data_IF_119189577674
#
_entry.id   IF_119189577674
#
_cell.length_a   1.000
_cell.length_b   1.000
_cell.length_c   1.000
_cell.angle_alpha   90.00
_cell.angle_beta   90.00
_cell.angle_gamma   90.00
#
_symmetry.space_group_name_H-M   'P 1'
#
loop_
_entity.id
_entity.type
_entity.pdbx_description
1 polymer ?
#
# COMPACT_ATOMS: atom_id res chain seq x y z
N UNK A 1 -100.58 25.14 11.63
CA UNK A 1 -101.89 24.88 11.86
C UNK A 1 -102.60 26.41 12.33
N UNK A 2 -103.05 27.18 10.89
CA UNK A 2 -103.06 28.15 10.84
C UNK A 2 -104.66 28.49 11.31
N UNK A 3 -105.04 30.11 11.93
CA UNK A 3 -106.21 30.54 12.21
C UNK A 3 -107.63 29.94 11.59
N UNK A 4 -108.36 29.17 12.21
CA UNK A 4 -109.62 28.65 11.44
C UNK A 4 -110.00 29.73 9.98
N UNK A 5 -110.69 29.01 8.97
CA UNK A 5 -110.74 30.38 7.92
C UNK A 5 -111.66 31.28 8.68
N UNK A 6 -112.54 30.72 9.34
CA UNK A 6 -113.33 31.50 10.17
C UNK A 6 -113.02 32.70 11.02
N UNK A 7 -111.56 32.92 11.56
CA UNK A 7 -111.14 33.69 12.43
C UNK A 7 -110.43 34.41 11.44
N UNK A 8 -109.69 34.04 10.27
CA UNK A 8 -109.30 34.34 9.37
C UNK A 8 -110.05 35.55 8.48
N UNK A 9 -111.35 35.37 8.35
CA UNK A 9 -112.13 36.08 7.48
C UNK A 9 -112.75 37.18 8.67
N UNK A 10 -112.78 36.66 9.85
CA UNK A 10 -113.25 37.83 10.41
C UNK A 10 -112.14 39.14 11.03
N UNK A 11 -110.84 38.57 11.13
CA UNK A 11 -110.14 39.80 11.16
C UNK A 11 -110.09 40.32 9.78
N UNK A 12 -109.58 40.05 8.72
CA UNK A 12 -110.15 40.55 7.33
C UNK A 12 -111.20 41.21 7.31
N UNK A 13 -112.12 41.09 7.51
CA UNK A 13 -113.10 42.09 7.76
C UNK A 13 -113.03 43.25 8.86
N UNK A 14 -112.18 42.79 9.72
CA UNK A 14 -112.00 44.32 10.85
C UNK A 14 -111.27 45.11 9.88
N UNK A 15 -110.01 44.61 9.40
CA UNK A 15 -109.01 45.52 8.47
C UNK A 15 -109.82 45.93 7.77
N UNK A 16 -110.68 45.53 6.84
CA UNK A 16 -111.18 46.33 5.67
C UNK A 16 -112.08 47.32 6.22
N UNK A 17 -112.91 46.84 7.49
CA UNK A 17 -113.78 48.09 8.17
C UNK A 17 -113.01 49.21 8.52
N UNK A 18 -111.62 48.98 9.00
CA UNK A 18 -111.14 50.15 9.19
C UNK A 18 -109.86 51.18 7.98
N UNK A 19 -110.71 50.31 7.42
CA UNK A 19 -109.84 51.15 5.35
C UNK A 19 -108.36 50.86 5.61
N UNK A 20 -108.22 49.51 6.12
CA UNK A 20 -106.44 49.22 6.22
C UNK A 20 -106.34 48.36 4.58
N UNK A 21 -107.04 47.46 4.35
CA UNK A 21 -107.55 46.75 3.22
C UNK A 21 -108.91 47.08 2.32
N UNK A 22 -108.58 47.16 0.93
CA UNK A 22 -109.78 47.11 -0.08
C UNK A 22 -109.64 45.53 -0.42
N UNK A 23 -111.22 45.50 -0.46
CA UNK A 23 -110.69 43.74 -1.44
C UNK A 23 -111.78 44.05 -2.49
N UNK A 24 -111.31 43.61 -3.39
CA UNK A 24 -111.98 43.68 -4.72
C UNK A 24 -112.15 42.25 -5.38
N UNK A 25 -113.15 41.94 -6.40
CA UNK A 25 -113.48 40.78 -6.73
C UNK A 25 -112.96 40.97 -7.90
N UNK A 26 -112.24 40.27 -8.30
CA UNK A 26 -111.49 40.13 -10.18
C UNK A 26 -112.93 39.13 -10.22
N UNK A 27 -113.92 38.92 -11.47
CA UNK A 27 -114.31 38.25 -12.25
C UNK A 27 -115.69 37.62 -12.12
N UNK A 28 -116.42 37.51 -13.18
CA UNK A 28 -117.70 37.52 -12.44
C UNK A 28 -118.50 36.05 -11.71
N UNK A 29 -117.44 35.48 -11.36
CA UNK A 29 -117.29 33.94 -10.72
C UNK A 29 -116.83 33.84 -9.12
N UNK A 30 -116.46 35.30 -8.63
CA UNK A 30 -116.55 35.12 -7.04
C UNK A 30 -115.26 34.84 -6.04
N UNK A 31 -114.57 33.81 -7.03
CA UNK A 31 -113.67 32.76 -6.41
C UNK A 31 -112.18 33.10 -6.10
N UNK A 32 -112.26 34.83 -6.49
CA UNK A 32 -110.77 35.14 -6.72
C UNK A 32 -110.54 37.17 -6.51
N UNK A 33 -110.78 36.97 -4.73
CA UNK A 33 -110.81 38.33 -4.61
C UNK A 33 -109.15 38.72 -4.47
N UNK A 34 -109.26 39.66 -4.91
CA UNK A 34 -107.62 40.41 -4.31
C UNK A 34 -107.96 41.75 -3.05
N UNK A 35 -106.85 41.58 -2.69
CA UNK A 35 -106.71 42.15 -1.29
C UNK A 35 -105.93 43.43 -1.70
N UNK A 36 -106.01 44.27 -1.49
CA UNK A 36 -105.07 45.86 -1.70
C UNK A 36 -104.54 46.40 -0.17
N UNK A 37 -103.66 46.88 -0.13
CA UNK A 37 -103.17 47.54 1.23
C UNK A 37 -103.22 48.97 0.76
N UNK A 38 -103.99 49.75 1.37
CA UNK A 38 -104.43 50.93 1.19
C UNK A 38 -103.76 52.32 1.91
N UNK A 39 -102.61 51.77 3.06
CA UNK A 39 -101.80 52.79 2.98
C UNK A 39 -100.54 52.29 3.45
N UNK A 40 -99.60 52.56 3.02
CA UNK A 40 -97.69 52.55 3.17
C UNK A 40 -97.71 51.99 5.25
N UNK A 41 -98.17 52.82 6.15
CA UNK A 41 -98.19 52.53 7.16
C UNK A 41 -97.94 51.18 7.77
N UNK A 42 -98.86 50.10 7.07
CA UNK A 42 -99.17 48.82 7.98
C UNK A 42 -98.11 48.11 7.15
N UNK A 43 -97.25 48.33 6.19
CA UNK A 43 -95.97 48.52 5.26
C UNK A 43 -95.07 48.65 6.35
N UNK A 44 -94.81 49.56 7.19
CA UNK A 44 -93.83 50.25 7.76
C UNK A 44 -93.81 49.39 9.18
N UNK A 45 -95.08 49.11 9.94
CA UNK A 45 -95.18 48.94 11.02
C UNK A 45 -94.88 47.15 11.41
N UNK A 46 -95.21 46.71 9.83
CA UNK A 46 -95.39 45.01 10.16
C UNK A 46 -93.97 44.50 9.45
N UNK A 47 -93.48 44.73 10.35
CA UNK A 47 -91.43 43.88 10.14
C UNK A 47 -91.84 42.67 9.42
N UNK A 48 -92.68 41.92 9.70
CA UNK A 48 -92.87 40.42 9.23
C UNK A 48 -93.26 40.05 7.82
N UNK A 49 -94.29 41.40 7.52
CA UNK A 49 -94.48 41.47 5.96
C UNK A 49 -93.68 42.21 5.23
N UNK A 50 -93.36 43.09 5.81
CA UNK A 50 -91.97 43.95 4.73
C UNK A 50 -90.46 42.80 4.63
N UNK A 51 -90.19 41.75 5.65
CA UNK A 51 -89.32 40.84 4.94
C UNK A 51 -89.91 40.03 3.93
N UNK A 52 -91.10 39.91 3.96
CA UNK A 52 -91.99 38.61 2.87
C UNK A 52 -91.99 39.98 1.81
N UNK A 53 -92.32 40.76 1.73
CA UNK A 53 -92.50 41.68 0.61
C UNK A 53 -91.07 41.67 -0.08
N UNK A 54 -90.07 42.05 0.52
CA UNK A 54 -88.85 42.02 -0.06
C UNK A 54 -88.30 41.03 -0.51
N UNK A 55 -88.69 39.62 0.14
CA UNK A 55 -87.84 38.28 -0.09
C UNK A 55 -89.01 37.91 -1.10
N UNK A 56 -90.61 38.49 -1.82
CA UNK A 56 -91.51 38.45 -2.68
C UNK A 56 -91.05 39.56 -3.59
N UNK A 57 -90.32 40.35 -4.05
CA UNK A 57 -89.72 41.19 -4.52
C UNK A 57 -88.20 40.45 -5.08
N UNK A 58 -87.21 40.22 -4.37
CA UNK A 58 -85.92 39.16 -4.61
C UNK A 58 -86.59 38.67 -5.70
N UNK A 59 -87.35 37.59 -5.44
CA UNK A 59 -88.23 36.46 -6.21
C UNK A 59 -88.67 36.82 -7.86
N UNK A 60 -89.48 38.12 -7.55
CA UNK A 60 -89.97 38.69 -8.57
C UNK A 60 -88.94 39.09 -9.84
N UNK A 61 -87.87 39.57 -9.17
CA UNK A 61 -86.19 40.29 -9.76
C UNK A 61 -85.53 39.09 -10.96
N UNK A 62 -85.63 38.25 -10.10
CA UNK A 62 -84.87 36.69 -10.29
C UNK A 62 -85.69 36.11 -11.42
N UNK A 63 -86.90 36.10 -10.76
CA UNK A 63 -87.90 35.39 -12.51
C UNK A 63 -88.21 36.40 -13.43
N UNK A 64 -88.37 37.54 -13.28
CA UNK A 64 -88.17 38.46 -14.65
C UNK A 64 -86.83 38.30 -15.16
N UNK A 65 -85.53 38.51 -14.69
CA UNK A 65 -84.49 38.16 -15.41
C UNK A 65 -84.12 37.17 -16.00
N UNK A 66 -84.79 36.20 -15.47
CA UNK A 66 -84.84 34.38 -15.86
C UNK A 66 -85.62 34.48 -17.35
N UNK A 67 -86.81 34.69 -17.40
CA UNK A 67 -87.94 35.25 -18.21
C UNK A 67 -87.04 35.90 -19.58
N UNK A 68 -86.16 36.83 -19.24
CA UNK A 68 -85.83 37.81 -20.83
C UNK A 68 -85.20 37.00 -21.10
N UNK A 69 -83.95 36.42 -20.33
CA UNK A 69 -82.77 35.38 -20.31
C UNK A 69 -83.41 34.23 -21.43
N UNK A 70 -84.15 33.59 -20.75
CA UNK A 70 -85.42 32.66 -21.62
C UNK A 70 -85.73 32.93 -22.72
N UNK A 71 -86.80 33.32 -23.27
CA UNK A 71 -87.14 34.21 -24.22
C UNK A 71 -86.22 34.45 -24.95
N UNK A 72 -85.04 35.24 -25.18
CA UNK A 72 -83.82 35.85 -25.41
C UNK A 72 -83.39 34.53 -26.52
N UNK A 73 -83.01 34.03 -25.11
CA UNK A 73 -81.97 32.50 -25.72
C UNK A 73 -82.90 31.73 -27.09
N UNK A 74 -84.40 31.30 -26.50
CA UNK A 74 -84.87 31.01 -27.20
C UNK A 74 -85.39 31.86 -28.49
N UNK A 75 -85.61 32.54 -28.69
CA UNK A 75 -85.67 33.61 -29.99
C UNK A 75 -84.37 33.07 -30.90
N UNK A 76 -83.13 33.35 -30.37
CA UNK A 76 -81.97 33.15 -30.86
C UNK A 76 -81.26 31.74 -31.53
N UNK A 77 -82.36 30.88 -31.47
CA UNK A 77 -82.09 29.30 -31.65
C UNK A 77 -81.55 28.80 -30.49
N UNK A 78 -81.22 29.11 -29.41
CA UNK A 78 -80.78 28.36 -27.63
C UNK A 78 -79.15 28.66 -28.42
N UNK A 79 -78.27 29.24 -28.55
CA UNK A 79 -76.83 29.64 -28.41
C UNK A 79 -76.30 29.22 -26.95
N UNK A 80 -75.20 28.75 -26.89
CA UNK A 80 -74.26 28.63 -25.25
C UNK A 80 -74.20 29.62 -24.99
N UNK A 81 -73.47 30.38 -25.59
CA UNK A 81 -73.10 31.60 -25.51
C UNK A 81 -74.04 32.51 -24.45
N UNK A 82 -75.50 32.94 -24.95
CA UNK A 82 -76.51 33.34 -24.21
C UNK A 82 -76.91 32.54 -22.38
N UNK A 83 -76.53 31.42 -22.75
CA UNK A 83 -76.79 30.64 -20.93
C UNK A 83 -76.30 31.36 -20.00
N UNK A 84 -77.11 31.15 -19.11
CA UNK A 84 -76.04 31.99 -17.71
C UNK A 84 -74.83 31.11 -17.23
N UNK A 85 -73.78 31.93 -16.55
CA UNK A 85 -72.79 31.54 -16.55
C UNK A 85 -71.86 31.85 -15.18
N UNK A 86 -71.16 30.92 -14.72
CA UNK A 86 -70.40 31.97 -13.53
C UNK A 86 -71.17 32.57 -12.46
N UNK A 87 -71.16 33.44 -11.96
CA UNK A 87 -71.63 33.84 -10.84
C UNK A 87 -73.44 33.79 -10.95
N UNK A 88 -73.92 34.46 -11.94
CA UNK A 88 -75.34 34.60 -12.53
C UNK A 88 -75.61 33.23 -12.10
N UNK A 89 -75.49 31.77 -12.95
CA UNK A 89 -75.44 30.76 -12.36
C UNK A 89 -75.62 30.19 -11.19
N UNK A 90 -74.61 30.59 -10.29
CA UNK A 90 -74.60 30.07 -8.93
C UNK A 90 -75.66 31.08 -8.23
N UNK A 91 -75.86 32.03 -8.39
CA UNK A 91 -77.15 32.79 -7.73
C UNK A 91 -78.53 31.94 -8.20
N UNK A 92 -78.56 31.68 -9.39
CA UNK A 92 -79.89 31.31 -9.61
C UNK A 92 -79.51 30.15 -9.16
N UNK A 93 -79.05 29.17 -8.96
CA UNK A 93 -78.95 27.29 -8.31
C UNK A 93 -79.31 28.05 -6.54
N UNK A 94 -79.00 29.07 -5.80
CA UNK A 94 -79.11 29.19 -5.30
C UNK A 94 -81.10 29.83 -4.65
N UNK A 95 -80.94 30.54 -5.70
CA UNK A 95 -82.54 31.54 -5.72
C UNK A 95 -83.25 30.22 -6.19
N UNK A 96 -83.37 29.15 -7.06
CA UNK A 96 -84.19 28.28 -7.22
C UNK A 96 -84.42 26.80 -6.34
N UNK A 97 -83.67 26.61 -5.11
CA UNK A 97 -83.29 26.00 -3.72
C UNK A 97 -84.94 26.79 -2.90
N UNK A 98 -84.81 28.19 -3.33
CA UNK A 98 -85.64 28.77 -2.32
C UNK A 98 -87.20 29.17 -2.55
N UNK A 99 -87.06 29.47 -4.39
CA UNK A 99 -88.32 29.45 -5.38
C UNK A 99 -89.71 28.35 -5.12
N UNK A 100 -90.40 28.65 -4.00
CA UNK A 100 -91.72 27.80 -4.61
C UNK A 100 -92.77 28.09 -5.58
N UNK A 101 -92.46 29.45 -6.49
CA UNK A 101 -93.27 28.95 -7.71
C UNK A 101 -93.37 28.22 -8.97
N UNK A 102 -94.25 28.11 -10.07
CA UNK A 102 -94.04 27.31 -10.97
C UNK A 102 -93.06 27.85 -11.99
N UNK A 103 -92.21 27.35 -12.53
CA UNK A 103 -91.01 27.95 -13.73
C UNK A 103 -92.01 27.48 -14.82
N UNK A 104 -92.16 28.09 -16.06
CA UNK A 104 -92.48 27.77 -17.40
C UNK A 104 -91.65 26.39 -18.02
N UNK A 105 -91.89 26.06 -19.18
CA UNK A 105 -90.97 24.90 -19.79
C UNK A 105 -89.72 25.85 -20.21
N UNK A 106 -89.93 26.78 -20.88
CA UNK A 106 -88.74 27.58 -21.52
C UNK A 106 -87.63 27.75 -20.28
N UNK A 107 -87.96 28.20 -19.49
CA UNK A 107 -87.33 28.55 -17.69
C UNK A 107 -86.42 27.32 -17.88
N UNK A 108 -87.40 26.38 -17.35
CA UNK A 108 -86.59 24.77 -17.13
C UNK A 108 -85.76 24.53 -18.33
N UNK A 109 -86.12 24.79 -19.34
CA UNK A 109 -85.30 24.15 -20.51
C UNK A 109 -83.85 25.07 -20.18
N UNK A 110 -83.99 26.10 -20.08
CA UNK A 110 -83.05 27.32 -20.34
C UNK A 110 -81.97 27.08 -18.84
N UNK A 111 -82.15 26.33 -17.91
CA UNK A 111 -81.66 26.50 -16.56
C UNK A 111 -80.79 25.00 -16.63
N UNK A 112 -81.42 24.32 -17.48
CA UNK A 112 -81.14 22.67 -17.43
C UNK A 112 -79.99 22.53 -18.16
N UNK A 113 -79.81 23.19 -19.28
CA UNK A 113 -78.64 23.93 -20.78
C UNK A 113 -77.47 24.39 -19.77
N UNK A 114 -78.28 25.30 -18.76
CA UNK A 114 -77.08 26.18 -18.29
C UNK A 114 -76.00 25.36 -17.08
N UNK A 115 -76.83 24.67 -16.36
CA UNK A 115 -76.70 24.07 -15.55
C UNK A 115 -75.57 22.59 -15.97
N UNK A 116 -75.87 21.92 -17.44
CA UNK A 116 -75.17 21.07 -18.36
C UNK A 116 -74.24 21.70 -18.40
N UNK A 117 -74.36 22.85 -19.26
CA UNK A 117 -72.60 23.27 -19.67
C UNK A 117 -71.96 23.42 -18.34
N UNK A 118 -72.23 23.99 -17.38
CA UNK A 118 -71.22 24.56 -16.38
C UNK A 118 -70.40 23.26 -15.68
N UNK A 119 -71.46 22.01 -15.74
CA UNK A 119 -70.90 20.68 -15.07
C UNK A 119 -70.13 20.08 -16.33
N UNK A 120 -70.21 20.17 -17.13
CA UNK A 120 -69.37 19.59 -18.39
C UNK A 120 -67.59 20.63 -18.36
N UNK A 121 -67.82 22.08 -18.60
CA UNK A 121 -66.62 22.59 -17.70
C UNK A 121 -66.03 22.61 -17.09
N UNK A 122 -66.69 22.61 -15.79
CA UNK A 122 -65.85 21.97 -14.71
C UNK A 122 -65.26 20.70 -14.40
N UNK A 123 -66.19 19.75 -14.86
CA UNK A 123 -65.44 18.38 -15.46
C UNK A 123 -63.79 18.58 -16.30
N UNK A 124 -64.37 18.86 -17.27
CA UNK A 124 -62.99 19.56 -18.13
C UNK A 124 -61.78 20.24 -17.20
N UNK A 125 -62.13 21.13 -16.61
CA UNK A 125 -61.00 21.98 -15.60
C UNK A 125 -60.56 21.06 -14.62
N UNK A 126 -61.50 20.10 -13.91
CA UNK A 126 -60.83 18.89 -13.69
C UNK A 126 -59.93 18.00 -13.58
N UNK A 127 -60.34 17.33 -15.12
CA UNK A 127 -59.41 16.63 -15.95
C UNK A 127 -58.39 16.77 -15.91
N UNK A 128 -58.28 18.29 -16.70
CA UNK A 128 -57.27 19.12 -16.95
C UNK A 128 -55.52 19.78 -15.97
N UNK A 129 -56.52 19.41 -14.80
CA UNK A 129 -55.76 19.97 -13.44
C UNK A 129 -55.14 18.30 -13.41
N UNK A 130 -55.79 17.11 -13.22
CA UNK A 130 -55.72 16.21 -12.38
C UNK A 130 -54.54 15.05 -13.75
N UNK A 131 -54.63 15.68 -15.14
CA UNK A 131 -53.79 15.44 -15.60
C UNK A 131 -52.44 15.79 -15.77
N UNK A 132 -52.18 17.27 -15.54
CA UNK A 132 -51.54 18.00 -15.06
C UNK A 132 -50.36 17.54 -14.19
N UNK A 133 -51.27 17.25 -12.97
CA UNK A 133 -51.12 16.73 -11.75
C UNK A 133 -49.73 15.07 -12.06
N UNK A 134 -50.98 14.06 -12.52
CA UNK A 134 -50.46 13.16 -12.87
C UNK A 134 -48.71 13.06 -14.12
N UNK A 135 -48.90 14.32 -15.07
CA UNK A 135 -47.63 14.18 -15.82
C UNK A 135 -46.75 14.55 -14.48
N UNK A 136 -46.89 16.03 -13.79
CA UNK A 136 -45.60 16.75 -13.46
C UNK A 136 -45.83 15.67 -11.90
N UNK A 137 -45.77 14.22 -11.66
CA UNK A 137 -45.80 13.00 -11.00
C UNK A 137 -44.96 12.75 -11.40
N UNK A 138 -44.96 12.21 -12.83
CA UNK A 138 -44.60 10.99 -13.65
C UNK A 138 -42.90 12.00 -13.86
N UNK A 139 -43.00 13.13 -13.86
CA UNK A 139 -41.76 14.02 -14.72
C UNK A 139 -40.68 13.83 -13.17
N UNK A 140 -41.44 14.33 -11.60
CA UNK A 140 -40.67 14.12 -10.65
C UNK A 140 -40.16 12.67 -10.14
N UNK A 141 -40.82 11.44 -9.97
CA UNK A 141 -40.30 9.98 -10.43
C UNK A 141 -39.60 9.85 -11.13
N UNK A 142 -39.32 10.09 -12.35
CA UNK A 142 -38.68 9.93 -13.49
C UNK A 142 -37.03 11.02 -12.64
N UNK A 143 -37.19 11.91 -12.26
CA UNK A 143 -36.04 12.61 -11.84
C UNK A 143 -35.39 11.69 -10.68
N UNK A 144 -36.47 11.74 -10.19
CA UNK A 144 -35.77 10.66 -8.84
C UNK A 144 -35.14 9.17 -9.22
N UNK A 145 -35.43 8.37 -10.42
CA UNK A 145 -34.82 7.75 -10.28
C UNK A 145 -33.53 7.86 -11.37
N UNK A 146 -33.55 9.04 -12.21
CA UNK A 146 -32.24 9.53 -12.61
C UNK A 146 -31.28 9.50 -11.74
N UNK A 147 -31.92 10.27 -10.70
CA UNK A 147 -30.71 10.80 -9.12
C UNK A 147 -30.07 9.44 -8.89
N UNK A 148 -31.29 8.67 -8.51
CA UNK A 148 -30.79 7.58 -7.93
C UNK A 148 -29.34 6.56 -9.11
N UNK A 149 -29.77 6.33 -9.87
CA UNK A 149 -28.98 5.58 -11.33
C UNK A 149 -27.62 6.55 -11.38
N UNK A 150 -27.60 7.87 -11.28
CA UNK A 150 -26.39 8.68 -11.06
C UNK A 150 -25.37 8.24 -9.58
N UNK A 151 -25.84 8.16 -8.76
CA UNK A 151 -25.57 7.74 -7.54
C UNK A 151 -25.28 6.39 -7.59
N UNK A 152 -25.93 5.93 -8.02
CA UNK A 152 -25.55 4.31 -8.51
C UNK A 152 -23.69 3.93 -9.06
N UNK A 153 -24.06 5.07 -9.83
CA UNK A 153 -22.84 5.20 -10.99
C UNK A 153 -21.55 5.02 -10.28
N UNK A 154 -21.75 6.45 -9.36
CA UNK A 154 -20.62 6.82 -9.00
C UNK A 154 -20.28 5.82 -7.56
N UNK A 155 -21.17 4.97 -7.21
CA UNK A 155 -20.61 3.82 -6.02
C UNK A 155 -19.93 3.23 -6.73
N UNK A 156 -20.04 2.62 -8.51
CA UNK A 156 -19.42 2.04 -8.87
C UNK A 156 -18.17 1.78 -9.65
N UNK A 157 -18.03 3.11 -10.04
CA UNK A 157 -16.92 3.83 -10.23
C UNK A 157 -15.72 3.98 -9.19
N UNK A 158 -16.57 4.59 -7.90
CA UNK A 158 -15.34 4.45 -6.59
C UNK A 158 -15.01 2.88 -6.27
N UNK A 159 -15.86 2.35 -6.62
CA UNK A 159 -15.20 1.03 -5.75
C UNK A 159 -14.10 0.26 -6.87
N UNK A 160 -14.26 0.16 -8.39
CA UNK A 160 -13.50 0.10 -9.06
C UNK A 160 -11.93 1.27 -8.75
N UNK A 161 -12.44 2.17 -8.55
CA UNK A 161 -11.01 3.09 -8.61
C UNK A 161 -10.00 2.37 -6.77
N UNK A 162 -11.08 2.15 -6.51
CA UNK A 162 -10.47 1.85 -4.77
C UNK A 162 -9.44 0.56 -5.56
N UNK A 163 -10.27 -0.48 -6.12
CA UNK A 163 -9.57 -1.62 -6.68
C UNK A 163 -8.50 -1.69 -6.88
N UNK A 164 -8.28 -0.56 -8.41
CA UNK A 164 -7.10 -0.33 -9.02
C UNK A 164 -5.92 0.33 -8.12
N UNK A 165 -6.23 1.02 -7.44
CA UNK A 165 -5.31 1.61 -6.44
C UNK A 165 -4.39 0.52 -5.26
N UNK A 166 -5.72 -0.03 -4.81
CA UNK A 166 -5.03 -1.38 -3.54
C UNK A 166 -4.34 -2.32 -4.73
N UNK A 167 -4.37 -2.56 -6.11
CA UNK A 167 -3.30 -3.25 -7.02
C UNK A 167 -2.49 -2.50 -7.31
N UNK A 168 -2.11 -0.95 -7.48
CA UNK A 168 -1.24 -0.06 -7.89
C UNK A 168 -0.39 -0.21 -6.36
N UNK A 169 -0.83 0.03 -5.10
CA UNK A 169 0.03 0.13 -4.15
C UNK A 169 0.50 -1.67 -3.92
N UNK A 170 -0.02 -2.44 -3.88
CA UNK A 170 0.57 -3.77 -3.93
C UNK A 170 1.80 -4.09 -4.44
N UNK A 171 1.51 -3.48 -5.86
CA UNK A 171 2.53 -3.69 -6.98
C UNK A 171 3.86 -2.80 -6.48
N UNK A 172 3.11 -1.61 -6.39
CA UNK A 172 4.53 -0.57 -5.61
C UNK A 172 5.40 -1.39 -4.78
N UNK A 173 4.70 -2.22 -3.55
CA UNK A 173 5.08 -2.90 -2.28
C UNK A 173 5.95 -3.28 -2.89
N UNK A 174 5.26 -4.77 -3.68
CA UNK A 174 6.56 -5.67 -4.31
C UNK A 174 7.53 -5.36 -5.19
N UNK A 175 7.49 -4.21 -5.98
CA UNK A 175 8.52 -3.52 -6.36
C UNK A 175 10.01 -3.07 -5.67
N UNK A 176 8.89 -2.83 -4.50
CA UNK A 176 9.98 -2.35 -3.30
C UNK A 176 10.83 -3.14 -1.82
N UNK A 177 10.12 -4.08 -2.53
CA UNK A 177 10.41 -5.67 -1.48
C UNK A 177 11.57 -6.33 -2.79
N UNK A 178 11.66 -6.27 -4.29
CA UNK A 178 12.62 -6.95 -4.80
C UNK A 178 13.58 -6.09 -5.53
N UNK A 179 13.58 -4.50 -5.02
CA UNK A 179 14.58 -3.62 -4.95
C UNK A 179 15.24 -4.04 -3.83
N UNK A 180 14.67 -4.06 -2.71
CA UNK A 180 15.25 -4.47 -1.59
C UNK A 180 16.16 -5.63 -1.60
N UNK A 181 15.90 -6.43 -1.56
CA UNK A 181 16.26 -7.56 -2.00
C UNK A 181 17.31 -8.06 -3.04
N UNK A 182 17.23 -7.28 -4.18
CA UNK A 182 18.48 -7.43 -5.01
C UNK A 182 19.78 -6.62 -4.24
N UNK A 183 19.16 -5.32 -3.76
CA UNK A 183 20.26 -4.81 -2.82
C UNK A 183 21.29 -5.24 -1.87
N UNK A 184 20.17 -6.39 -1.40
CA UNK A 184 20.83 -6.87 -0.54
C UNK A 184 21.61 -8.54 -0.82
N UNK A 185 21.15 -9.21 -2.21
CA UNK A 185 21.98 -10.37 -3.06
C UNK A 185 23.08 -9.43 -3.41
N UNK A 186 22.68 -7.89 -4.04
CA UNK A 186 24.27 -7.60 -4.28
C UNK A 186 25.36 -7.55 -3.51
N UNK A 187 24.73 -6.76 -2.09
CA UNK A 187 26.13 -6.76 -1.08
C UNK A 187 26.60 -7.77 -0.65
N UNK A 188 25.72 -9.43 -0.20
CA UNK A 188 26.28 -10.56 -0.46
C UNK A 188 27.02 -10.91 -1.71
N UNK A 189 26.69 -10.84 -2.82
CA UNK A 189 27.74 -11.16 -4.07
C UNK A 189 29.03 -10.32 -3.95
N UNK A 190 29.24 -9.09 -3.40
CA UNK A 190 30.32 -8.20 -3.51
C UNK A 190 31.18 -9.07 -2.72
N UNK A 191 30.38 -9.25 -0.85
CA UNK A 191 31.41 -9.31 0.39
C UNK A 191 31.30 -11.20 -0.51
N UNK A 192 31.11 -12.04 -0.84
CA UNK A 192 31.39 -13.13 -1.46
C UNK A 192 32.67 -12.61 -2.27
N UNK A 193 32.66 -12.07 -3.25
CA UNK A 193 33.59 -11.54 -4.47
C UNK A 193 34.65 -11.29 -3.70
N UNK A 194 34.66 -10.47 -2.63
CA UNK A 194 35.99 -9.93 -2.15
C UNK A 194 36.37 -11.11 -1.12
N UNK A 195 35.66 -12.33 -0.31
CA UNK A 195 36.28 -13.09 0.39
C UNK A 195 37.20 -14.17 -0.71
N UNK A 196 37.08 -13.99 -1.71
CA UNK A 196 37.27 -14.85 -2.79
C UNK A 196 38.58 -14.27 -3.64
N UNK A 197 38.66 -13.03 -3.21
CA UNK A 197 39.87 -11.99 -3.60
C UNK A 197 40.91 -12.15 -2.60
N UNK A 198 40.30 -11.67 -1.50
CA UNK A 198 41.24 -12.30 0.09
C UNK A 198 41.68 -13.36 -0.01
N UNK A 199 41.17 -14.57 0.28
CA UNK A 199 41.42 -16.14 0.06
C UNK A 199 42.52 -16.40 -1.01
N UNK A 200 42.57 -15.64 -2.40
CA UNK A 200 43.03 -15.96 -3.60
C UNK A 200 44.65 -15.18 -3.58
N UNK A 201 44.26 -14.03 -2.46
CA UNK A 201 45.90 -13.37 -1.98
C UNK A 201 46.43 -14.05 -0.95
N UNK A 202 45.52 -14.62 0.05
CA UNK A 202 46.04 -15.48 1.21
C UNK A 202 46.40 -17.18 0.35
N UNK A 203 46.25 -17.43 -0.23
CA UNK A 203 47.38 -18.48 -0.88
C UNK A 203 48.23 -18.48 -1.87
N UNK A 204 48.32 -17.22 -2.42
CA UNK A 204 49.72 -16.43 -3.14
C UNK A 204 50.62 -16.40 -2.20
N UNK A 205 50.18 -15.92 -0.85
CA UNK A 205 51.19 -15.91 0.24
C UNK A 205 51.73 -16.91 0.86
N UNK A 206 50.96 -18.08 1.04
CA UNK A 206 50.95 -19.47 1.37
C UNK A 206 51.64 -19.90 0.76
N UNK A 207 51.62 -19.86 -0.61
CA UNK A 207 52.57 -20.84 -1.82
C UNK A 207 53.71 -19.83 -1.88
N UNK A 208 54.27 -18.87 -1.45
CA UNK A 208 55.40 -17.78 -1.39
C UNK A 208 56.19 -18.82 0.07
N UNK A 209 55.33 -18.40 1.23
CA UNK A 209 55.85 -18.89 2.51
C UNK A 209 56.33 -20.46 2.26
N UNK A 210 55.81 -21.55 1.68
CA UNK A 210 56.07 -23.17 1.25
C UNK A 210 57.14 -22.65 0.34
N UNK A 211 57.43 -22.02 -0.76
CA UNK A 211 58.37 -21.71 -1.57
C UNK A 211 59.70 -21.30 -0.72
N UNK A 212 59.75 -20.96 0.27
CA UNK A 212 60.45 -19.89 1.48
C UNK A 212 61.20 -21.10 2.05
N UNK A 213 60.10 -21.75 2.46
CA UNK A 213 60.45 -22.98 3.73
C UNK A 213 61.13 -24.46 2.76
N UNK A 214 60.89 -24.61 1.64
CA UNK A 214 61.23 -25.21 0.64
C UNK A 214 62.84 -25.37 0.25
N UNK A 215 63.46 -23.78 -0.32
CA UNK A 215 64.39 -23.58 -0.06
C UNK A 215 64.99 -23.18 1.14
N UNK A 216 64.54 -23.00 1.91
CA UNK A 216 65.45 -23.00 3.65
C UNK A 216 65.78 -24.90 4.29
N UNK A 217 64.90 -25.74 3.58
CA UNK A 217 64.68 -26.91 3.82
C UNK A 217 66.25 -27.55 2.75
N UNK A 218 66.34 -27.12 1.70
CA UNK A 218 67.49 -27.21 0.69
C UNK A 218 68.75 -26.76 0.99
N UNK A 219 68.77 -25.73 1.68
CA UNK A 219 70.11 -25.08 1.97
C UNK A 219 70.65 -25.72 3.29
N UNK A 220 69.69 -25.86 4.12
CA UNK A 220 69.92 -26.82 5.30
C UNK A 220 69.90 -28.32 4.72
N UNK A 221 69.35 -28.95 4.10
CA UNK A 221 70.22 -30.09 3.45
C UNK A 221 71.79 -30.16 2.66
N UNK A 222 71.82 -28.78 1.98
CA UNK A 222 72.97 -28.91 1.35
C UNK A 222 74.38 -28.68 2.37
N UNK A 223 73.48 -27.82 3.70
CA UNK A 223 75.03 -27.34 4.63
C UNK A 223 75.12 -28.53 5.46
N UNK A 224 73.68 -29.09 5.88
CA UNK A 224 74.37 -30.50 6.54
C UNK A 224 75.59 -31.86 5.64
N UNK A 225 75.49 -31.65 4.61
CA UNK A 225 76.16 -32.64 3.71
C UNK A 225 77.36 -31.77 3.71
N UNK A 226 77.61 -30.71 3.72
CA UNK A 226 79.20 -29.57 3.88
C UNK A 226 79.61 -30.33 5.45
N UNK A 227 78.34 -30.51 6.42
CA UNK A 227 78.96 -30.99 7.23
C UNK A 227 79.37 -32.01 7.39
N UNK A 228 78.88 -33.23 6.90
CA UNK A 228 78.98 -34.56 6.67
C UNK A 228 80.34 -34.96 6.05
N UNK A 229 80.85 -34.05 4.69
CA UNK A 229 82.06 -33.90 4.46
C UNK A 229 83.26 -33.37 5.45
N UNK A 230 82.99 -32.60 5.45
CA UNK A 230 83.77 -31.66 6.74
C UNK A 230 84.36 -32.62 7.88
N UNK A 231 83.54 -33.76 8.55
CA UNK A 231 83.11 -34.56 9.58
C UNK A 231 84.15 -35.51 8.86
N UNK A 232 84.19 -35.99 7.68
CA UNK A 232 84.84 -37.11 7.20
C UNK A 232 85.87 -36.64 7.23
N UNK A 233 86.66 -35.19 6.72
CA UNK A 233 87.84 -35.34 6.47
C UNK A 233 88.50 -34.65 7.70
N UNK A 234 87.40 -34.34 8.42
CA UNK A 234 88.14 -34.21 10.67
C UNK A 234 88.36 -35.44 10.75
N UNK A 235 87.90 -36.58 10.66
CA UNK A 235 87.94 -37.90 10.78
C UNK A 235 89.73 -38.57 10.12
N UNK A 236 89.28 -38.11 9.13
CA UNK A 236 90.81 -38.60 8.06
C UNK A 236 91.43 -38.01 8.53
N UNK A 237 91.84 -36.87 9.01
CA UNK A 237 93.01 -35.34 9.46
C UNK A 237 93.08 -36.62 10.96
N UNK A 238 92.21 -37.05 11.90
CA UNK A 238 92.23 -37.28 13.56
C UNK A 238 93.09 -38.64 13.30
N UNK A 239 92.81 -39.66 12.14
CA UNK A 239 93.74 -40.77 12.40
C UNK A 239 94.92 -41.19 11.68
N UNK A 240 94.94 -39.95 10.20
CA UNK A 240 95.97 -39.89 9.89
C UNK A 240 97.39 -38.91 11.24
N UNK A 241 96.68 -38.31 12.08
CA UNK A 241 97.58 -37.79 13.37
C UNK A 241 97.94 -38.81 14.19
N UNK A 242 96.88 -40.13 14.11
CA UNK A 242 96.82 -40.93 15.27
C UNK A 242 98.15 -42.40 14.60
N UNK A 243 97.92 -42.16 13.08
CA UNK A 243 99.56 -42.71 12.76
C UNK A 243 100.46 -42.06 12.37
N UNK A 244 100.71 -40.82 12.51
CA UNK A 244 101.57 -40.28 12.19
C UNK A 244 102.62 -40.29 13.88
N UNK A 245 101.37 -39.70 14.75
CA UNK A 245 101.65 -40.19 16.72
C UNK A 245 102.76 -41.85 16.62
N UNK A 246 101.73 -42.85 15.82
CA UNK A 246 102.05 -44.18 16.10
C UNK A 246 103.44 -44.39 15.40
N UNK A 247 103.44 -44.02 13.94
CA UNK A 247 105.33 -43.79 13.41
C UNK A 247 106.04 -42.73 14.03
N UNK A 248 106.30 -41.73 14.91
CA UNK A 248 106.87 -40.91 15.82
C UNK A 248 107.15 -42.24 16.68
N UNK A 249 105.91 -42.30 17.49
CA UNK A 249 106.93 -43.58 18.51
C UNK A 249 107.55 -44.60 18.55
N UNK A 250 107.24 -45.15 17.31
CA UNK A 250 108.24 -46.11 16.91
C UNK A 250 109.65 -46.06 15.89
N UNK A 251 109.49 -44.85 15.64
CA UNK A 251 110.79 -44.13 15.13
C UNK A 251 112.03 -43.93 16.51
N UNK A 252 110.94 -43.03 17.57
CA UNK A 252 111.42 -42.90 19.02
C UNK A 252 112.39 -43.72 19.14
N UNK A 253 111.56 -45.14 19.35
CA UNK A 253 112.12 -46.83 19.63
C UNK A 253 113.53 -46.99 19.01
N UNK A 254 113.16 -47.26 17.54
CA UNK A 254 114.54 -47.42 16.65
C UNK A 254 115.64 -46.39 17.03
N UNK A 255 115.05 -45.31 17.40
CA UNK A 255 116.99 -44.54 18.02
C UNK A 255 117.24 -44.90 19.35
N UNK A 256 116.35 -45.13 20.11
CA UNK A 256 116.71 -46.05 21.47
C UNK A 256 117.34 -47.03 21.19
N UNK A 257 116.87 -47.94 20.15
CA UNK A 257 117.65 -49.70 20.06
C UNK A 257 119.25 -48.75 19.56
N UNK A 258 119.15 -47.84 18.48
CA UNK A 258 120.32 -47.76 17.55
C UNK A 258 121.23 -47.29 18.89
N UNK A 259 120.79 -46.10 19.86
CA UNK A 259 121.75 -45.53 21.23
C UNK A 259 122.28 -46.24 21.78
N UNK A 260 121.41 -48.09 21.74
CA UNK A 260 121.87 -48.97 22.93
C UNK A 260 122.99 -49.71 22.42
N UNK A 261 123.37 -49.61 20.97
CA UNK A 261 123.77 -50.35 20.14
C UNK A 261 125.43 -49.68 19.67
N UNK A 262 125.26 -48.30 19.71
CA UNK A 262 126.72 -47.56 19.48
C UNK A 262 126.98 -47.60 21.13
N UNK A 263 126.22 -47.48 22.08
CA UNK A 263 126.77 -48.02 23.66
C UNK A 263 127.53 -49.10 23.93
N UNK A 264 126.89 -49.95 23.30
CA UNK A 264 128.05 -51.71 23.31
C UNK A 264 129.24 -51.66 22.45
N UNK A 265 129.08 -50.69 21.42
CA UNK A 265 130.23 -50.30 19.75
C UNK A 265 130.69 -49.46 20.74
N UNK A 266 131.22 -48.57 21.64
CA UNK A 266 131.68 -48.05 22.28
C UNK A 266 132.65 -48.43 23.74
N UNK A 267 131.87 -49.16 24.08
CA UNK A 267 132.71 -50.21 25.52
C UNK A 267 133.65 -51.26 24.46
N UNK A 268 133.40 -51.85 23.33
CA UNK A 268 134.17 -52.66 22.71
C UNK A 268 135.07 -52.20 22.06
N UNK A 269 135.28 -50.83 21.86
CA UNK A 269 136.40 -50.32 20.94
C UNK A 269 137.24 -50.13 21.83
N UNK A 270 136.91 -49.54 23.41
CA UNK A 270 137.77 -49.58 24.58
C UNK A 270 138.55 -50.67 24.93
N UNK A 271 137.97 -51.66 24.64
CA UNK A 271 138.58 -52.92 25.06
C UNK A 271 139.94 -53.05 23.92
N UNK A 272 139.68 -53.37 22.75
CA UNK A 272 140.09 -53.30 21.69
C UNK A 272 141.56 -52.44 21.96
N UNK A 273 141.20 -51.19 22.23
CA UNK A 273 142.17 -50.55 22.45
C UNK A 273 143.12 -50.74 23.76
N UNK A 274 142.69 -51.23 24.75
CA UNK A 274 143.53 -51.80 26.12
C UNK A 274 144.34 -53.23 25.68
N UNK A 275 144.12 -54.05 24.74
CA UNK A 275 144.75 -54.93 24.33
C UNK A 275 145.69 -54.81 23.57
N UNK A 276 145.22 -53.59 22.41
CA UNK A 276 146.34 -53.07 21.85
C UNK A 276 147.75 -52.60 22.82
N UNK A 277 147.40 -51.91 23.58
CA UNK A 277 148.28 -51.60 24.56
C UNK A 277 149.50 -52.76 25.37
N UNK A 278 149.02 -53.86 25.66
CA UNK A 278 149.31 -54.77 26.36
C UNK A 278 150.13 -55.48 25.28
N UNK A 279 149.90 -56.11 23.94
CA UNK A 279 150.69 -56.53 23.00
C UNK A 279 151.76 -55.43 22.09
N UNK A 280 151.82 -54.05 22.25
CA UNK A 280 152.79 -53.14 21.89
C UNK A 280 154.35 -53.51 23.48
N UNK A 281 153.35 -53.65 24.58
CA UNK A 281 154.59 -53.73 25.61
C UNK A 281 154.89 -54.81 25.58
N UNK A 282 154.67 -55.88 25.37
CA UNK A 282 155.24 -56.96 24.92
C UNK A 282 156.29 -57.30 23.13
N UNK A 283 155.94 -56.31 22.55
CA UNK A 283 156.50 -56.16 21.18
C UNK A 283 158.36 -55.65 21.70
N UNK A 284 157.86 -54.38 22.62
CA UNK A 284 159.17 -53.94 23.18
C UNK A 284 160.04 -54.65 24.03
N UNK A 285 159.89 -55.86 24.49
CA UNK A 285 160.21 -56.84 25.41
C UNK A 285 161.22 -57.44 23.86
N UNK A 286 160.09 -57.72 23.18
CA UNK A 286 161.09 -58.48 22.36
C UNK A 286 162.24 -58.36 21.44
N UNK A 287 161.87 -56.35 21.21
CA UNK A 287 162.89 -55.99 20.92
C UNK A 287 164.16 -55.96 21.62
N UNK A 288 163.92 -55.24 22.74
CA UNK A 288 165.23 -55.66 23.62
C UNK A 288 165.89 -56.76 23.81
N UNK A 289 165.16 -57.64 23.62
CA UNK A 289 165.92 -58.92 24.06
C UNK A 289 167.08 -59.27 22.71
N UNK A 290 166.38 -59.15 21.77
CA UNK A 290 166.90 -59.54 20.29
C UNK A 290 168.23 -58.07 20.03
N UNK A 291 168.32 -56.75 20.90
CA UNK A 291 169.38 -56.04 20.93
C UNK A 291 170.33 -56.65 21.96
N UNK A 292 170.19 -57.16 22.87
CA UNK A 292 171.41 -58.18 23.91
C UNK A 292 171.88 -59.26 23.27
N UNK A 293 171.18 -59.95 22.20
CA UNK A 293 172.00 -61.29 21.46
C UNK A 293 172.67 -60.35 20.54
N UNK A 294 172.86 -59.22 20.02
CA UNK A 294 173.47 -58.65 19.29
C UNK A 294 175.10 -58.28 19.69
N UNK A 295 174.79 -57.84 20.59
CA UNK A 295 176.31 -57.36 21.44
C UNK A 295 177.15 -58.23 21.90
N UNK A 296 176.57 -59.70 22.32
CA UNK A 296 176.89 -60.88 22.46
C UNK A 296 178.08 -61.59 21.19
N UNK A 297 178.04 -61.38 19.66
CA UNK A 297 178.47 -61.69 19.03
C UNK A 297 179.18 -61.55 18.46
N UNK A 298 179.26 -60.01 18.08
CA UNK A 298 180.26 -59.01 18.00
C UNK A 298 182.32 -59.13 18.28
N UNK A 299 181.98 -59.73 19.31
CA UNK A 299 183.66 -59.86 20.61
C UNK A 299 184.16 -61.06 20.56
N UNK A 300 183.52 -61.82 19.77
CA UNK A 300 184.50 -63.09 19.27
C UNK A 300 184.95 -63.02 17.86
N UNK A 301 185.60 -62.97 17.39
CA UNK A 301 186.68 -63.53 16.44
C UNK A 301 188.18 -62.71 15.64
N UNK A 302 188.82 -63.61 15.84
CA UNK A 302 190.81 -62.79 15.28
C UNK A 302 190.82 -62.66 14.29
N UNK A 303 191.86 -61.33 13.88
CA UNK A 303 192.72 -61.48 13.00
C UNK A 303 193.23 -62.44 12.05
N UNK A 304 193.29 -62.04 10.89
CA UNK A 304 193.84 -62.32 9.20
C UNK A 304 193.16 -62.71 8.27
N UNK A 305 193.62 -62.46 7.16
CA UNK A 305 194.66 -61.74 6.57
C UNK A 305 194.43 -60.58 6.03
#
# INVERSE_FOLDING_TARGET
>A
SFMGPEIAARILKTLAAARLLTISSIGDHGEDAQVEVVHESLISRWQTLKRWLEEDNENAAMLQQLRDASKQWNTRGRPNGLLWSGDALDEARLWLKRYQGGLTDIEKIFLDHAFKLADRSARRKRYLVATAIVLMAMVTIGAILALFAIRGAEKTAKKEAVKAKIEARRAAVAERTVKKKMVELEKETKRAKSAETLASQRLKDVVKAREKEIKAQADLKDSNSKLVGALKHAKAAQKQAEEATRKARRAAEQVKLSAASERTARIAAEQARRDLKVLLLKERETVKRLQALRSKIIQKLPRKI
#
